data_IF_415067431245
#
_entry.id   IF_415067431245
#
_cell.length_a   1.000
_cell.length_b   1.000
_cell.length_c   1.000
_cell.angle_alpha   90.00
_cell.angle_beta   90.00
_cell.angle_gamma   90.00
#
_symmetry.space_group_name_H-M   'P 1'
#
loop_
_entity.id
_entity.type
_entity.pdbx_description
1 polymer ?
#
# COMPACT_ATOMS: atom_id res chain seq x y z
N UNK A 1 30.07 1.82 0.33
CA UNK A 1 30.07 1.21 -0.82
C UNK A 1 29.46 2.65 -2.06
N UNK A 2 29.55 2.77 -3.53
CA UNK A 2 29.33 3.40 -4.30
C UNK A 2 27.44 3.06 -4.39
N UNK A 3 26.59 4.29 -3.51
CA UNK A 3 24.97 3.83 -3.46
C UNK A 3 24.58 5.05 -5.20
N UNK A 4 24.11 4.81 -5.63
CA UNK A 4 23.60 5.38 -6.95
C UNK A 4 22.09 6.00 -6.59
N UNK A 5 21.71 5.28 -5.44
CA UNK A 5 20.18 6.35 -4.73
C UNK A 5 20.31 7.69 -4.26
N UNK A 6 19.48 8.59 -4.82
CA UNK A 6 19.83 9.69 -4.00
C UNK A 6 19.08 9.95 -2.38
N UNK A 7 18.86 9.23 -2.24
CA UNK A 7 18.59 9.39 -0.72
C UNK A 7 18.49 7.90 0.02
N UNK A 8 18.58 7.36 0.98
CA UNK A 8 18.79 6.02 1.54
C UNK A 8 18.91 6.34 3.30
N UNK A 9 18.17 5.21 3.97
CA UNK A 9 18.68 4.98 5.16
C UNK A 9 18.33 3.66 5.67
N UNK A 10 19.75 3.21 6.48
CA UNK A 10 19.41 1.79 6.99
C UNK A 10 19.76 1.82 8.24
N UNK A 11 19.49 1.46 9.39
CA UNK A 11 19.48 1.26 11.13
C UNK A 11 19.57 0.32 11.11
N UNK A 12 20.17 -0.43 12.47
CA UNK A 12 19.84 -1.55 13.13
C UNK A 12 18.73 -1.49 13.87
N UNK A 13 17.71 -2.49 13.55
CA UNK A 13 16.26 -2.39 14.65
C UNK A 13 16.63 -3.01 15.79
N UNK A 14 17.40 -3.77 16.05
CA UNK A 14 17.89 -3.92 17.45
C UNK A 14 18.34 -3.17 18.10
N UNK A 15 19.54 -2.53 17.85
CA UNK A 15 20.45 -1.45 18.37
C UNK A 15 19.84 0.18 18.85
N UNK A 16 19.28 0.03 17.51
CA UNK A 16 18.26 1.07 17.12
C UNK A 16 19.60 2.06 16.18
N UNK A 17 21.16 1.63 16.41
CA UNK A 17 22.09 2.41 15.38
C UNK A 17 21.84 2.35 13.64
N UNK A 18 22.05 4.00 13.48
CA UNK A 18 21.85 4.37 11.96
C UNK A 18 23.46 3.90 11.33
N UNK A 19 23.03 3.21 10.45
CA UNK A 19 24.29 1.96 9.70
C UNK A 19 24.56 3.55 8.26
N UNK A 20 23.54 3.88 7.63
CA UNK A 20 23.63 4.89 6.61
C UNK A 20 22.56 5.70 6.85
N UNK A 21 22.76 7.25 6.47
CA UNK A 21 21.49 8.05 6.36
C UNK A 21 22.28 9.02 5.28
N UNK A 22 21.91 9.11 4.33
CA UNK A 22 22.02 9.86 2.81
C UNK A 22 21.02 10.41 2.30
N UNK A 23 20.79 11.38 2.50
CA UNK A 23 19.15 12.44 2.05
C UNK A 23 18.59 12.03 3.15
N UNK A 24 18.41 11.55 3.83
CA UNK A 24 17.30 10.28 4.37
C UNK A 24 16.00 11.12 4.74
N UNK A 25 16.35 12.73 4.95
CA UNK A 25 15.18 13.34 5.58
C UNK A 25 14.76 13.87 4.40
N UNK A 26 15.23 14.14 3.05
CA UNK A 26 14.63 14.46 1.92
C UNK A 26 13.46 14.40 1.55
N UNK A 27 12.12 14.87 1.41
CA UNK A 27 11.02 14.59 0.99
C UNK A 27 10.89 14.43 -0.65
N UNK A 28 10.32 13.22 -1.16
CA UNK A 28 10.44 12.35 -2.54
C UNK A 28 8.99 12.22 -3.10
N UNK A 29 8.37 12.07 -4.17
CA UNK A 29 7.65 11.09 -4.56
C UNK A 29 8.33 9.53 -4.47
N UNK A 30 7.64 8.87 -3.59
CA UNK A 30 7.65 7.58 -3.35
C UNK A 30 7.21 6.78 -4.17
N UNK A 31 6.16 6.87 -5.22
CA UNK A 31 5.92 6.00 -6.02
C UNK A 31 5.14 4.78 -5.04
N UNK A 32 5.17 3.29 -5.80
CA UNK A 32 4.57 2.03 -5.34
C UNK A 32 4.85 1.97 -3.52
N UNK A 33 6.32 2.72 -2.89
CA UNK A 33 6.46 2.61 -1.72
C UNK A 33 4.34 3.17 -0.76
N UNK A 34 4.04 3.89 -1.81
CA UNK A 34 2.94 4.25 -0.60
C UNK A 34 1.74 2.89 -1.03
N UNK A 35 2.01 2.11 -1.29
CA UNK A 35 0.67 0.68 -0.96
C UNK A 35 1.30 0.14 0.36
N UNK A 36 2.32 0.41 0.68
CA UNK A 36 2.51 -0.21 2.25
C UNK A 36 2.41 0.98 3.13
N UNK A 37 1.85 1.73 2.64
CA UNK A 37 1.37 2.97 3.49
C UNK A 37 -0.57 2.14 4.06
N UNK A 38 -1.14 2.39 2.61
CA UNK A 38 -2.67 1.91 2.31
C UNK A 38 -2.87 0.00 2.82
N UNK A 39 -1.83 -0.20 2.79
CA UNK A 39 -1.77 -1.53 3.31
C UNK A 39 -1.87 -1.82 4.72
N UNK A 40 -1.16 -0.79 5.93
CA UNK A 40 -1.42 -0.60 7.29
C UNK A 40 -2.44 0.60 7.59
N UNK A 41 -2.74 1.04 6.54
CA UNK A 41 -4.14 1.63 6.97
C UNK A 41 -5.78 0.79 6.97
N UNK A 42 -5.54 0.21 5.62
CA UNK A 42 -6.46 -1.30 5.39
C UNK A 42 -6.54 -2.13 6.79
N UNK A 43 -5.78 -2.46 7.26
CA UNK A 43 -5.13 -3.30 8.36
C UNK A 43 -5.69 -2.83 9.80
N UNK A 44 -5.73 -1.77 10.02
CA UNK A 44 -6.38 -0.72 11.02
C UNK A 44 -7.50 -0.58 11.24
N UNK A 45 -8.48 -0.81 10.09
CA UNK A 45 -9.72 -0.79 9.54
C UNK A 45 -10.39 -2.04 10.57
N UNK A 46 -9.55 -3.35 10.59
CA UNK A 46 -9.67 -4.74 11.01
C UNK A 46 -10.98 -4.86 10.15
N UNK A 47 -10.34 -5.04 8.91
CA UNK A 47 -11.61 -5.47 7.62
C UNK A 47 -11.87 -6.74 7.53
N UNK A 48 -12.89 -7.08 7.61
CA UNK A 48 -13.24 -8.36 6.66
C UNK A 48 -12.31 -8.78 5.11
N UNK A 49 -11.09 -9.58 5.26
CA UNK A 49 -10.51 -9.56 4.35
C UNK A 49 -10.78 -11.21 3.22
N UNK A 50 -11.95 -12.03 3.28
CA UNK A 50 -12.64 -13.05 2.91
C UNK A 50 -13.98 -12.36 2.21
N UNK A 51 -14.20 -11.02 2.69
CA UNK A 51 -15.05 -10.69 1.61
C UNK A 51 -14.93 -10.24 0.25
N UNK A 52 -15.66 -10.93 -0.73
CA UNK A 52 -15.62 -10.51 -2.05
C UNK A 52 -15.96 -9.01 -2.59
N UNK A 53 -14.91 -8.65 -3.13
CA UNK A 53 -14.70 -7.22 -3.67
C UNK A 53 -14.93 -7.48 -5.61
N UNK A 54 -15.71 -6.79 -6.36
CA UNK A 54 -16.04 -6.92 -7.69
C UNK A 54 -15.08 -5.29 -8.37
N UNK A 55 -13.97 -5.64 -9.07
CA UNK A 55 -13.84 -4.66 -9.76
C UNK A 55 -14.31 -3.92 -10.57
N UNK A 56 -15.62 -2.84 -10.50
CA UNK A 56 -16.10 -1.78 -10.98
C UNK A 56 -15.35 -0.82 -11.59
N UNK A 57 -15.86 0.37 -12.59
CA UNK A 57 -15.16 1.25 -12.83
C UNK A 57 -14.75 2.62 -11.33
N UNK A 58 -15.28 2.03 -10.38
CA UNK A 58 -14.73 3.15 -9.66
C UNK A 58 -14.07 2.85 -9.14
N UNK A 59 -13.15 1.76 -8.68
CA UNK A 59 -12.25 0.88 -8.43
C UNK A 59 -10.72 1.92 -8.80
N UNK A 60 -11.21 2.66 -10.53
CA UNK A 60 -10.28 3.56 -11.41
C UNK A 60 -10.36 4.52 -11.42
N UNK A 61 -10.81 5.55 -10.21
CA UNK A 61 -10.71 6.94 -10.14
C UNK A 61 -9.73 7.30 -11.40
N UNK A 62 -9.75 7.91 -12.55
CA UNK A 62 -9.47 8.08 -13.81
C UNK A 62 -7.76 8.90 -14.17
N UNK A 63 -6.85 8.34 -13.58
CA UNK A 63 -5.76 8.00 -13.31
C UNK A 63 -5.00 7.86 -14.38
N UNK A 64 -4.43 8.52 -15.64
CA UNK A 64 -3.49 8.33 -16.51
C UNK A 64 -2.22 7.28 -16.11
N UNK A 65 -1.74 6.24 -16.94
CA UNK A 65 -0.69 5.27 -16.14
C UNK A 65 -0.90 4.16 -14.82
N UNK A 66 -2.13 4.45 -14.28
CA UNK A 66 -2.98 3.32 -13.35
C UNK A 66 -3.02 2.07 -13.86
N UNK A 67 -1.67 1.07 -14.72
CA UNK A 67 -2.00 -0.27 -15.02
C UNK A 67 -2.55 -1.01 -13.95
N UNK A 68 -3.24 -1.85 -14.13
CA UNK A 68 -3.92 -3.16 -13.62
C UNK A 68 -3.66 -4.43 -14.67
N UNK A 69 -3.39 -5.38 -13.80
CA UNK A 69 -3.34 -6.87 -14.76
C UNK A 69 -4.79 -7.16 -14.06
N UNK A 70 -5.51 -7.11 -12.87
CA UNK A 70 -6.66 -6.87 -12.59
C UNK A 70 -7.91 -6.90 -13.57
N UNK A 71 -8.84 -7.11 -14.34
CA UNK A 71 -9.57 -6.37 -15.10
C UNK A 71 -10.86 -5.82 -14.38
N UNK A 72 -11.39 -4.94 -15.01
CA UNK A 72 -12.94 -4.73 -14.55
C UNK A 72 -14.02 -5.82 -14.45
N UNK A 73 -14.56 -5.76 -14.16
CA UNK A 73 -15.60 -6.88 -13.61
C UNK A 73 -14.94 -8.57 -12.62
N UNK A 74 -13.79 -8.03 -12.72
CA UNK A 74 -13.08 -9.76 -12.05
C UNK A 74 -13.56 -9.38 -10.84
N UNK A 75 -14.00 -10.39 -9.70
CA UNK A 75 -14.46 -10.23 -8.08
C UNK A 75 -13.02 -10.97 -7.58
N UNK A 76 -12.58 -10.25 -6.78
CA UNK A 76 -11.77 -11.09 -5.50
C UNK A 76 -11.67 -11.08 -4.30
N UNK A 77 -11.23 -11.54 -3.28
CA UNK A 77 -11.35 -11.22 -1.86
C UNK A 77 -10.59 -10.06 -1.46
N UNK A 78 -10.41 -9.74 -0.42
CA UNK A 78 -9.26 -8.70 0.37
C UNK A 78 -8.14 -9.08 0.63
N UNK A 79 -8.06 -10.43 0.67
CA UNK A 79 -6.82 -10.99 0.41
C UNK A 79 -6.03 -10.95 -0.77
N UNK A 80 -6.63 -11.29 -1.91
CA UNK A 80 -6.64 -11.36 -2.93
C UNK A 80 -5.61 -9.95 -3.84
N UNK A 81 -6.52 -8.77 -3.00
CA UNK A 81 -6.74 -7.56 -3.27
C UNK A 81 -5.25 -6.85 -2.97
N UNK A 82 -4.86 -7.19 -1.46
CA UNK A 82 -4.19 -6.71 -0.41
C UNK A 82 -2.68 -7.15 -1.18
N UNK A 83 -2.71 -8.83 -1.52
CA UNK A 83 -1.54 -9.13 -2.18
C UNK A 83 -0.88 -8.67 -3.44
N UNK A 84 -2.15 -8.99 -3.99
CA UNK A 84 -1.94 -8.16 -5.36
C UNK A 84 -1.19 -6.57 -5.55
N UNK A 85 -1.86 -5.74 -5.01
CA UNK A 85 -0.96 -4.47 -4.62
C UNK A 85 0.50 -5.10 -4.00
N UNK A 86 0.52 -5.66 -3.04
CA UNK A 86 2.06 -5.76 -2.19
C UNK A 86 3.37 -6.39 -2.97
N UNK A 87 2.60 -7.41 -3.42
CA UNK A 87 3.61 -8.53 -4.16
C UNK A 87 3.79 -7.91 -5.96
N UNK A 88 2.64 -7.64 -6.20
CA UNK A 88 2.64 -7.39 -7.62
C UNK A 88 2.60 -6.05 -7.95
N UNK A 89 2.79 -5.39 -7.01
CA UNK A 89 2.44 -3.58 -7.26
C UNK A 89 0.92 -3.08 -8.16
N UNK A 90 0.30 -3.74 -8.16
CA UNK A 90 -0.80 -3.73 -8.68
C UNK A 90 -1.88 -2.78 -8.46
N UNK A 91 -2.18 -1.45 -9.17
CA UNK A 91 -2.29 0.09 -9.00
C UNK A 91 -3.61 -0.06 -8.68
N UNK A 92 -4.50 -1.11 -9.38
CA UNK A 92 -6.25 -1.50 -9.86
C UNK A 92 -6.63 -2.14 -8.09
N UNK A 93 -5.47 -3.13 -7.69
CA UNK A 93 -5.77 -3.79 -6.33
C UNK A 93 -5.45 -2.06 -5.48
N UNK A 94 -4.71 -1.73 -5.62
CA UNK A 94 -4.30 -0.94 -4.46
C UNK A 94 -5.32 0.36 -4.11
N UNK A 95 -5.87 0.74 -5.18
CA UNK A 95 -7.36 1.39 -5.50
C UNK A 95 -8.57 1.14 -5.12
N UNK A 96 -8.56 -0.33 -4.78
CA UNK A 96 -9.60 -0.88 -4.22
C UNK A 96 -9.52 -1.54 -2.83
N UNK A 97 -8.72 -0.99 -2.41
CA UNK A 97 -8.03 -0.95 -0.97
C UNK A 97 -9.11 -0.19 -0.34
N UNK A 98 -9.71 1.01 -0.36
CA UNK A 98 -11.01 1.66 -0.13
C UNK A 98 -11.91 0.98 0.37
N UNK A 99 -12.48 0.51 -1.27
CA UNK A 99 -13.36 -0.95 -0.99
C UNK A 99 -13.54 -2.00 -0.17
N UNK A 100 -12.28 -2.56 0.26
CA UNK A 100 -12.19 -3.92 1.13
C UNK A 100 -12.06 -3.22 2.78
N UNK A 101 -11.58 -1.85 2.79
CA UNK A 101 -12.49 -1.61 3.91
C UNK A 101 -13.60 -0.19 4.43
N UNK A 102 -14.58 -0.67 3.17
CA UNK A 102 -15.55 -0.21 3.04
C UNK A 102 -15.76 1.23 3.23
N UNK A 103 -14.90 2.19 3.17
CA UNK A 103 -14.48 3.57 3.07
C UNK A 103 -14.91 4.33 1.75
N UNK A 104 -15.26 5.57 1.71
CA UNK A 104 -15.42 6.29 0.12
C UNK A 104 -13.60 6.34 -0.04
N UNK A 105 -13.50 6.80 -1.03
CA UNK A 105 -11.86 7.02 -1.28
C UNK A 105 -11.03 7.76 -0.38
N UNK A 106 -11.91 9.07 -0.54
CA UNK A 106 -11.32 10.18 0.07
C UNK A 106 -11.17 10.12 1.82
N UNK A 107 -12.09 9.13 2.42
CA UNK A 107 -11.99 8.89 3.92
C UNK A 107 -10.81 8.10 4.27
N UNK A 108 -10.75 6.97 3.28
CA UNK A 108 -9.43 6.26 2.97
C UNK A 108 -8.06 6.79 2.73
N UNK A 109 -8.10 8.11 2.16
CA UNK A 109 -6.56 9.11 2.03
C UNK A 109 -6.53 9.59 3.23
N UNK A 110 -7.61 10.47 4.33
CA UNK A 110 -7.53 11.15 5.20
C UNK A 110 -7.16 10.09 6.49
N UNK A 111 -7.78 9.31 6.25
CA UNK A 111 -7.12 7.89 7.34
C UNK A 111 -5.76 7.08 7.13
N UNK A 112 -5.40 7.20 5.85
CA UNK A 112 -3.67 6.99 5.60
C UNK A 112 -2.88 8.37 6.30
N UNK A 113 -2.99 9.34 6.03
CA UNK A 113 -2.43 10.55 6.61
C UNK A 113 -2.54 10.19 7.93
N UNK A 114 -3.93 9.99 8.83
CA UNK A 114 -3.78 9.81 9.98
C UNK A 114 -2.85 8.67 10.59
N UNK A 115 -2.54 7.14 9.86
CA UNK A 115 -1.88 6.34 10.06
C UNK A 115 -0.19 6.89 9.89
N UNK A 116 0.22 7.57 9.30
CA UNK A 116 1.36 8.16 8.85
C UNK A 116 1.83 9.28 10.14
N UNK A 117 0.79 10.01 10.37
CA UNK A 117 1.38 10.71 11.68
C UNK A 117 1.32 9.99 13.17
N UNK A 118 0.54 9.19 13.20
CA UNK A 118 0.70 8.18 14.31
C UNK A 118 1.81 7.34 14.00
N UNK A 119 2.47 7.05 12.99
CA UNK A 119 3.56 6.27 12.92
C UNK A 119 5.10 7.35 13.06
N UNK A 120 4.33 8.50 13.67
CA UNK A 120 5.94 9.51 13.41
C UNK A 120 6.16 10.03 12.20
N UNK A 121 5.17 9.57 11.45
CA UNK A 121 5.93 9.52 9.88
C UNK A 121 5.92 11.33 9.37
N UNK A 122 6.71 12.52 10.28
CA UNK A 122 5.53 13.91 10.19
C UNK A 122 6.11 14.63 8.39
N UNK A 123 6.91 14.01 7.69
CA UNK A 123 7.63 14.87 6.88
C UNK A 123 6.63 14.20 5.54
N UNK A 124 5.82 13.09 5.97
CA UNK A 124 4.84 12.21 4.63
C UNK A 124 3.54 12.90 4.40
N UNK A 125 3.15 12.74 3.37
CA UNK A 125 1.79 12.80 2.76
C UNK A 125 1.35 12.40 1.85
N UNK A 126 -0.18 11.62 1.79
CA UNK A 126 -0.40 10.68 0.33
C UNK A 126 -1.45 11.40 0.04
N UNK A 127 -1.67 11.18 -1.70
CA UNK A 127 -2.96 11.91 -1.88
C UNK A 127 -3.50 10.73 -2.97
N UNK A 128 -2.57 9.29 -2.89
CA UNK A 128 -3.70 8.44 -3.45
C UNK A 128 -3.28 7.20 -2.78
N UNK A 129 -3.80 5.99 -3.00
CA UNK A 129 -3.94 4.76 -2.28
C UNK A 129 -2.92 3.68 -2.97
N UNK A 130 -2.19 3.81 -4.40
CA UNK A 130 -1.23 3.26 -4.84
C UNK A 130 -0.05 3.85 -5.36
N UNK A 131 0.08 5.44 -5.49
CA UNK A 131 1.20 6.22 -5.63
C UNK A 131 1.81 6.50 -7.30
N UNK A 132 0.61 6.67 -7.15
CA UNK A 132 0.36 7.19 -9.13
C UNK A 132 0.57 8.86 -8.75
N UNK A 133 0.10 9.57 -7.88
CA UNK A 133 0.08 11.18 -7.75
C UNK A 133 1.45 11.17 -7.56
N UNK A 134 2.36 12.14 -8.36
CA UNK A 134 3.81 12.51 -7.78
C UNK A 134 3.43 13.53 -6.18
N UNK A 135 1.96 14.08 -5.42
CA UNK A 135 2.10 14.20 -4.02
C UNK A 135 2.24 13.13 -3.10
N UNK A 136 2.28 11.54 -3.38
CA UNK A 136 2.69 10.74 -2.55
C UNK A 136 3.93 11.17 -1.88
N UNK A 137 4.09 11.86 -1.06
CA UNK A 137 5.50 12.25 -0.82
C UNK A 137 6.03 11.46 0.94
N UNK A 138 7.12 11.32 0.84
CA UNK A 138 7.63 11.15 1.92
C UNK A 138 9.44 11.15 2.46
N UNK A 139 9.99 10.78 3.55
CA UNK A 139 11.21 10.60 3.34
C UNK A 139 11.85 9.09 3.56
N UNK A 140 13.14 8.94 3.57
CA UNK A 140 13.42 7.40 3.51
C UNK A 140 13.79 6.93 4.98
N UNK A 141 14.07 7.80 6.27
CA UNK A 141 13.68 8.02 7.10
C UNK A 141 11.95 7.44 7.37
N UNK A 142 10.86 8.22 7.21
CA UNK A 142 9.76 7.96 7.24
C UNK A 142 9.20 6.90 6.56
N UNK A 143 9.92 6.60 5.79
CA UNK A 143 9.46 5.08 5.18
C UNK A 143 9.84 4.16 5.81
N UNK A 144 11.31 4.03 6.53
CA UNK A 144 11.56 3.12 7.36
C UNK A 144 10.73 2.47 8.64
N UNK A 145 10.03 3.58 9.01
CA UNK A 145 8.76 3.57 9.90
C UNK A 145 7.91 2.87 9.43
N UNK A 146 7.18 3.05 8.56
CA UNK A 146 6.03 2.16 7.90
C UNK A 146 6.59 0.82 7.18
N UNK A 147 8.04 0.31 6.79
CA UNK A 147 8.28 -1.10 7.01
C UNK A 147 8.48 -1.78 8.29
N UNK A 148 9.34 -1.07 9.34
CA UNK A 148 9.06 -1.70 10.37
C UNK A 148 7.93 -1.66 11.19
N UNK A 149 6.68 -1.07 11.18
CA UNK A 149 5.22 -1.57 11.13
C UNK A 149 4.79 -2.31 10.38
N UNK A 150 4.88 -2.74 9.31
CA UNK A 150 3.95 -3.78 8.62
C UNK A 150 5.22 -5.17 8.58
N UNK A 151 6.42 -4.77 8.74
CA UNK A 151 7.03 -5.92 9.56
C UNK A 151 6.66 -6.65 10.58
N UNK A 152 5.99 -5.93 11.67
CA UNK A 152 5.21 -6.51 12.52
C UNK A 152 3.57 -6.86 12.54
N UNK A 153 3.16 -5.84 11.67
CA UNK A 153 1.57 -6.47 11.65
C UNK A 153 1.54 -7.80 11.04
N UNK A 154 0.36 -8.63 11.48
CA UNK A 154 -0.22 -9.71 11.24
C UNK A 154 -0.39 -10.27 10.03
N UNK A 155 -1.48 -9.33 9.30
CA UNK A 155 -2.09 -9.18 7.93
C UNK A 155 -1.33 -8.55 7.28
N UNK A 156 -0.32 -7.71 7.26
CA UNK A 156 0.63 -6.63 6.22
C UNK A 156 2.16 -7.60 6.22
N UNK A 157 2.57 -8.35 6.84
CA UNK A 157 4.06 -8.96 7.12
C UNK A 157 3.74 -10.20 6.27
N UNK A 158 2.56 -11.07 6.55
CA UNK A 158 2.93 -12.47 5.37
C UNK A 158 2.65 -11.88 3.66
N UNK A 159 1.59 -10.57 3.64
CA UNK A 159 1.67 -10.55 1.91
C UNK A 159 2.72 -9.84 1.54
N UNK A 160 3.74 -8.86 2.52
CA UNK A 160 4.10 -7.85 2.00
C UNK A 160 5.82 -8.61 2.08
N UNK A 161 5.34 -9.97 2.30
CA UNK A 161 7.23 -10.80 2.40
C UNK A 161 7.06 -12.00 1.53
N UNK A 162 5.70 -12.46 0.68
CA UNK A 162 5.30 -13.38 0.20
C UNK A 162 6.21 -13.29 -1.22
N UNK A 163 6.74 -14.54 -2.13
CA UNK A 163 7.87 -14.42 -3.09
C UNK A 163 6.74 -14.74 -4.20
N UNK A 164 5.42 -15.03 -4.45
CA UNK A 164 4.69 -14.81 -5.31
C UNK A 164 3.09 -14.26 -4.41
N UNK A 165 2.05 -14.19 -5.33
CA UNK A 165 0.53 -14.16 -5.08
C UNK A 165 -0.27 -14.02 -5.97
N UNK A 166 -1.01 -15.65 -5.96
CA UNK A 166 -2.23 -15.84 -6.32
C UNK A 166 -3.39 -15.10 -6.17
N UNK A 167 -4.40 -14.60 -7.52
CA UNK A 167 -5.62 -13.60 -7.07
C UNK A 167 -6.44 -14.59 -7.74
N UNK A 168 -7.43 -15.04 -6.69
CA UNK A 168 -8.68 -15.69 -7.38
C UNK A 168 -9.89 -15.29 -8.17
N UNK A 169 -10.06 -15.16 -9.46
CA UNK A 169 -10.85 -14.53 -9.52
C UNK A 169 -12.55 -15.23 -9.70
N UNK A 170 -13.40 -14.66 -8.60
CA UNK A 170 -14.44 -15.46 -8.12
C UNK A 170 -15.78 -14.89 -8.67
N UNK A 171 -15.60 -14.33 -10.21
CA UNK A 171 -16.43 -13.44 -10.80
C UNK A 171 -17.69 -14.46 -11.45
N UNK A 172 -17.24 -16.51 -11.94
CA UNK A 172 -17.84 -17.26 -12.23
C UNK A 172 -18.75 -17.65 -10.65
N UNK A 173 -18.43 -17.73 -9.64
CA UNK A 173 -19.09 -18.09 -8.63
C UNK A 173 -20.39 -17.45 -8.22
N UNK A 174 -20.17 -15.79 -8.73
CA UNK A 174 -21.68 -14.93 -8.32
C UNK A 174 -22.74 -15.44 -9.71
N UNK A 175 -22.65 -16.22 -10.61
CA UNK A 175 -23.43 -16.47 -11.20
C UNK A 175 -24.26 -17.97 -10.85
N UNK A 176 -23.74 -18.27 -9.91
CA UNK A 176 -24.22 -19.25 -9.23
C UNK A 176 -25.55 -19.35 -8.01
N UNK A 177 -25.31 -18.53 -7.60
CA UNK A 177 -26.16 -18.07 -6.46
C UNK A 177 -27.52 -17.09 -6.60
#
# INVERSE_FOLDING_TARGET
PKLHSKAAFVYDVDSGEVLLSLNADTRRPVASLTKLVSALTLASEAPDLDRTICMDGSARPGWPGAGSKIKTGTCATGWDLLGAALVRSDNGAAFALPLVAGAEHEVFLDRMNEVVADLGMTQSSFADPAGVDDNNLSTARDMTRAVLAASLHPVVSPAASAPFWDVHDLTRQRVRR
#
